data_IF_282823366095
#
_entry.id   IF_282823366095
#
_cell.length_a   1.000
_cell.length_b   1.000
_cell.length_c   1.000
_cell.angle_alpha   90.00
_cell.angle_beta   90.00
_cell.angle_gamma   90.00
#
_symmetry.space_group_name_H-M   'P 1'
#
loop_
_entity.id
_entity.type
_entity.pdbx_description
1 polymer ?
#
# COMPACT_ATOMS: atom_id res chain seq x y z
N UNK A 1 -28.72 -0.65 -13.92
CA UNK A 1 -28.01 -0.47 -12.89
C UNK A 1 -28.99 -0.83 -11.57
N UNK A 2 -28.35 -1.84 -10.97
CA UNK A 2 -28.77 -2.32 -9.32
C UNK A 2 -27.81 -1.55 -8.58
N UNK A 3 -28.70 -0.73 -8.23
CA UNK A 3 -28.21 0.14 -6.53
C UNK A 3 -28.79 -0.56 -5.47
N UNK A 4 -27.47 -0.64 -4.75
CA UNK A 4 -27.77 -0.74 -3.27
C UNK A 4 -27.80 0.24 -2.09
N UNK A 5 -28.48 -0.11 -1.20
CA UNK A 5 -28.57 0.58 0.17
C UNK A 5 -27.63 0.09 0.84
N UNK A 6 -27.01 1.22 1.37
CA UNK A 6 -25.85 1.11 2.49
C UNK A 6 -26.42 1.69 3.72
N UNK A 7 -26.68 1.20 5.06
CA UNK A 7 -27.25 1.43 5.97
C UNK A 7 -25.92 1.70 7.25
N UNK A 8 -25.10 2.46 7.31
CA UNK A 8 -24.27 2.79 8.02
C UNK A 8 -24.58 3.54 9.58
N UNK A 9 -24.38 2.82 10.90
CA UNK A 9 -24.40 3.62 12.02
C UNK A 9 -22.83 4.28 11.96
N UNK A 10 -23.01 5.58 11.94
CA UNK A 10 -21.25 6.66 11.74
C UNK A 10 -21.61 7.43 13.23
N UNK A 11 -20.33 7.86 13.43
CA UNK A 11 -20.45 8.95 14.72
C UNK A 11 -20.66 10.33 14.33
N UNK A 12 -21.05 11.22 15.13
CA UNK A 12 -22.08 12.38 14.33
C UNK A 12 -20.51 13.37 14.14
N UNK A 13 -19.53 13.37 14.47
CA UNK A 13 -18.12 14.15 14.36
C UNK A 13 -18.14 13.47 12.75
N UNK A 14 -18.09 12.59 12.29
CA UNK A 14 -17.69 12.23 11.17
C UNK A 14 -19.31 12.20 10.00
N UNK A 15 -20.59 11.78 10.50
CA UNK A 15 -21.71 12.68 9.33
C UNK A 15 -21.18 14.24 9.26
N UNK A 16 -21.24 14.89 10.41
CA UNK A 16 -21.03 16.46 10.29
C UNK A 16 -19.84 16.69 8.78
N UNK A 17 -18.87 15.96 9.41
CA UNK A 17 -17.30 16.28 8.43
C UNK A 17 -18.05 16.00 6.85
N UNK A 18 -18.60 14.88 6.75
CA UNK A 18 -19.25 14.10 5.20
C UNK A 18 -20.12 15.44 4.73
N UNK A 19 -21.25 16.04 5.54
CA UNK A 19 -21.85 17.03 5.07
C UNK A 19 -21.34 18.52 4.95
N UNK A 20 -20.03 18.75 5.38
CA UNK A 20 -19.41 19.91 5.25
C UNK A 20 -18.66 19.61 3.87
N UNK A 21 -18.32 18.17 3.72
CA UNK A 21 -17.43 17.99 2.58
C UNK A 21 -18.09 17.68 1.10
N UNK A 22 -20.08 17.45 1.37
CA UNK A 22 -20.88 17.46 0.30
C UNK A 22 -21.25 18.81 0.25
N UNK A 23 -21.11 19.67 1.03
CA UNK A 23 -21.26 20.98 1.26
C UNK A 23 -20.45 21.94 -0.07
N UNK A 24 -19.08 21.76 0.19
CA UNK A 24 -17.92 22.02 -0.52
C UNK A 24 -18.20 21.47 -1.83
N UNK A 25 -18.25 20.21 -1.82
CA UNK A 25 -18.72 20.20 -3.34
C UNK A 25 -19.32 20.18 -4.20
N UNK A 26 -20.57 21.03 -3.85
CA UNK A 26 -22.13 21.27 -3.73
C UNK A 26 -22.68 19.67 -4.37
N UNK A 27 -22.49 18.87 -3.90
CA UNK A 27 -22.95 17.54 -3.99
C UNK A 27 -23.65 16.80 -2.87
N UNK A 28 -24.52 15.93 -3.52
CA UNK A 28 -25.46 14.97 -2.36
C UNK A 28 -24.57 14.27 -1.33
N UNK A 29 -25.17 14.16 0.01
CA UNK A 29 -24.33 13.66 1.11
C UNK A 29 -23.91 12.12 0.52
N UNK A 30 -25.46 11.42 -0.57
CA UNK A 30 -25.03 10.09 -0.79
C UNK A 30 -23.75 10.11 -2.16
N UNK A 31 -23.74 10.95 -2.85
CA UNK A 31 -22.92 11.04 -4.05
C UNK A 31 -21.44 11.00 -4.01
N UNK A 32 -21.46 12.47 -2.86
CA UNK A 32 -19.96 12.82 -1.96
C UNK A 32 -19.43 11.12 -1.24
N UNK A 33 -20.43 10.53 -0.36
CA UNK A 33 -20.27 9.32 0.09
C UNK A 33 -19.34 8.38 -0.47
N UNK A 34 -20.03 7.99 -1.95
CA UNK A 34 -20.12 7.08 -2.70
C UNK A 34 -18.80 7.63 -3.84
N UNK A 35 -18.23 8.88 -3.76
CA UNK A 35 -16.94 8.96 -4.22
C UNK A 35 -15.78 9.13 -3.45
N UNK A 36 -15.99 9.20 -1.65
CA UNK A 36 -15.22 8.71 -0.95
C UNK A 36 -15.18 7.38 -0.56
N UNK A 37 -15.74 6.41 -0.96
CA UNK A 37 -15.86 4.90 -1.13
C UNK A 37 -15.43 4.57 -2.10
N UNK A 38 -15.38 4.92 -3.25
CA UNK A 38 -14.58 4.79 -4.47
C UNK A 38 -13.09 4.98 -4.46
N UNK A 39 -12.80 6.22 -3.73
CA UNK A 39 -11.12 6.65 -3.81
C UNK A 39 -10.38 6.14 -2.71
N UNK A 40 -11.38 5.57 -1.59
CA UNK A 40 -10.62 4.97 -0.48
C UNK A 40 -10.36 3.12 -1.00
N UNK A 41 -11.24 3.04 -1.67
CA UNK A 41 -11.06 1.32 -1.98
C UNK A 41 -9.79 0.96 -3.11
N UNK A 42 -10.17 2.20 -4.19
CA UNK A 42 -8.82 2.63 -5.01
C UNK A 42 -7.73 2.68 -4.34
N UNK A 43 -7.18 3.52 -3.44
CA UNK A 43 -6.53 4.07 -2.90
C UNK A 43 -5.88 2.47 -1.69
N UNK A 44 -6.63 1.63 -1.38
CA UNK A 44 -6.30 0.57 -1.07
C UNK A 44 -5.79 -0.65 -1.77
N UNK A 45 -6.19 -0.39 -2.59
CA UNK A 45 -5.43 -1.39 -3.79
C UNK A 45 -3.78 -0.73 -4.99
N UNK A 46 -3.96 0.63 -4.09
CA UNK A 46 -2.70 0.82 -4.36
C UNK A 46 -1.48 1.05 -3.10
N UNK A 47 -2.11 1.03 -2.07
CA UNK A 47 -1.45 0.69 -0.58
C UNK A 47 -0.61 -1.14 -0.81
N UNK A 48 -1.07 -1.54 -1.70
CA UNK A 48 0.31 -2.63 -2.51
C UNK A 48 1.13 -1.77 -2.74
N UNK A 49 2.45 -0.77 -1.92
CA UNK A 49 3.61 -0.14 -2.38
C UNK A 49 4.17 -1.48 -2.98
N UNK A 50 4.28 -1.51 -4.09
CA UNK A 50 4.90 -2.81 -4.80
C UNK A 50 6.37 -2.17 -4.90
N UNK A 51 7.28 -3.40 -4.55
CA UNK A 51 8.75 -3.30 -4.07
C UNK A 51 9.21 -2.17 -5.48
N UNK A 52 8.89 -1.94 -6.62
CA UNK A 52 8.95 -1.18 -7.33
C UNK A 52 8.97 0.26 -7.11
N UNK A 53 7.82 0.86 -6.07
CA UNK A 53 7.60 2.57 -5.63
C UNK A 53 8.72 2.27 -4.53
N UNK A 54 9.80 1.57 -3.80
CA UNK A 54 10.41 2.28 -3.05
C UNK A 54 11.61 3.11 -3.58
N UNK A 55 11.82 3.97 -3.41
CA UNK A 55 12.97 4.92 -3.65
C UNK A 55 14.47 4.57 -2.73
N UNK A 56 15.00 3.22 -3.33
CA UNK A 56 16.12 2.98 -2.56
C UNK A 56 17.26 4.32 -2.78
N UNK A 57 17.20 5.26 -2.62
CA UNK A 57 18.05 6.13 -2.84
C UNK A 57 19.34 6.12 -3.53
N UNK A 58 18.88 5.65 -4.63
CA UNK A 58 20.28 5.11 -5.47
C UNK A 58 21.13 4.49 -4.89
N UNK A 59 20.80 3.83 -3.12
CA UNK A 59 21.53 2.59 -2.90
C UNK A 59 21.05 1.05 -3.61
N UNK A 60 21.89 0.62 -4.33
CA UNK A 60 21.71 -0.51 -4.72
C UNK A 60 22.40 -1.70 -3.88
N UNK A 61 21.39 -2.09 -3.32
CA UNK A 61 21.46 -3.25 -2.36
C UNK A 61 21.70 -4.51 -3.39
N UNK A 62 22.61 -4.81 -3.60
CA UNK A 62 23.54 -5.63 -4.53
C UNK A 62 22.61 -7.07 -4.72
N UNK A 63 21.92 -7.67 -4.80
CA UNK A 63 20.76 -8.87 -4.80
C UNK A 63 21.64 -10.06 -5.16
N UNK A 64 22.50 -10.28 -4.16
CA UNK A 64 23.53 -11.00 -4.37
C UNK A 64 22.83 -12.46 -4.13
N UNK A 65 22.81 -13.23 -5.53
CA UNK A 65 22.36 -14.58 -5.88
C UNK A 65 22.70 -15.15 -4.23
N UNK A 66 22.09 -15.83 -3.96
CA UNK A 66 22.54 -16.60 -2.69
C UNK A 66 23.74 -17.55 -3.51
N UNK A 67 24.91 -17.48 -2.67
CA UNK A 67 26.15 -18.40 -2.91
C UNK A 67 25.87 -19.74 -3.59
N UNK A 68 26.47 -20.49 -4.30
CA UNK A 68 26.22 -21.29 -5.32
C UNK A 68 26.90 -22.84 -3.86
N UNK A 69 26.82 -23.87 -3.70
CA UNK A 69 27.39 -24.42 -2.83
C UNK A 69 29.13 -25.19 -3.50
N UNK A 70 29.27 -24.45 -4.52
CA UNK A 70 30.49 -24.59 -5.13
C UNK A 70 31.38 -23.47 -4.41
N UNK A 71 30.61 -22.55 -4.73
CA UNK A 71 31.77 -21.12 -3.43
C UNK A 71 31.23 -21.15 -2.29
N UNK A 72 30.64 -21.32 -1.77
CA UNK A 72 30.38 -21.83 0.18
C UNK A 72 31.53 -23.22 0.53
N UNK A 73 31.57 -23.61 -0.71
CA UNK A 73 32.85 -24.53 -0.46
C UNK A 73 34.27 -24.81 -0.84
N UNK A 74 34.27 -23.67 -1.52
CA UNK A 74 35.68 -22.65 -1.65
C UNK A 74 35.81 -22.09 -0.59
N UNK A 75 35.16 -20.97 -0.17
CA UNK A 75 35.14 -20.27 1.30
C UNK A 75 35.20 -21.29 2.23
N UNK A 76 34.67 -22.14 2.54
CA UNK A 76 35.33 -23.02 3.90
C UNK A 76 36.87 -23.37 3.50
N UNK A 77 36.99 -23.83 1.86
CA UNK A 77 38.71 -24.62 1.85
C UNK A 77 39.64 -23.57 2.28
N UNK A 78 38.83 -21.96 2.22
CA UNK A 78 40.05 -20.60 2.20
C UNK A 78 39.69 -20.41 4.16
N UNK A 79 39.13 -20.53 4.44
CA UNK A 79 38.83 -20.26 5.88
C UNK A 79 39.68 -21.41 6.57
N UNK A 80 39.58 -22.73 6.28
CA UNK A 80 39.87 -23.78 6.57
C UNK A 80 41.56 -23.73 6.93
N UNK A 81 41.53 -22.94 5.66
CA UNK A 81 43.50 -22.36 5.68
C UNK A 81 44.17 -21.10 6.40
N UNK A 82 43.46 -20.29 6.84
CA UNK A 82 43.57 -19.46 7.98
C UNK A 82 43.47 -19.52 9.56
N UNK A 83 42.93 -20.97 9.55
CA UNK A 83 43.25 -21.51 11.44
C UNK A 83 44.69 -22.17 11.12
#
# INVERSE_FOLDING_TARGET
>A
MVSAVLNVKIDEAVKEKLRHYAEANNENLSTATEKLLLLALESDEETSVSEEEIDSQHTEEDNASPLTSKEIKALRKILKKKK
#
